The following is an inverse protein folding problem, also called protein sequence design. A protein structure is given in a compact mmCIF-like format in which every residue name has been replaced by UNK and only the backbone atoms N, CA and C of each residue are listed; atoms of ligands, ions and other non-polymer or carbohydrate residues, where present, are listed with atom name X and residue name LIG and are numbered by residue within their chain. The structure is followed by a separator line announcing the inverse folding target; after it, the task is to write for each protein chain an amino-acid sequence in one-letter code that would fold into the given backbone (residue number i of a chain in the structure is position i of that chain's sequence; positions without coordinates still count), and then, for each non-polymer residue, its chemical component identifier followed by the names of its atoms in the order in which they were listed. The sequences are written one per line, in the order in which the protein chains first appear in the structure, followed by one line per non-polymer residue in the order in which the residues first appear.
data_IF_737853004873
#
_entry.id   IF_737853004873
#
_cell.length_a   1.000
_cell.length_b   1.000
_cell.length_c   1.000
_cell.angle_alpha   90.00
_cell.angle_beta   90.00
_cell.angle_gamma   90.00
#
_symmetry.space_group_name_H-M   'P 1'
#
loop_
_entity.id
_entity.type
_entity.pdbx_description
1 polymer ?
#
# COMPACT_ATOMS: atom_id res chain seq x y z
N UNK A 1 17.09 -12.31 24.13
CA UNK A 1 15.80 -11.60 24.25
C UNK A 1 14.47 -12.41 23.91
N UNK A 2 13.94 -12.09 24.35
CA UNK A 2 12.15 -12.73 23.84
C UNK A 2 11.97 -11.30 22.93
N UNK A 3 11.54 -11.85 21.39
CA UNK A 3 11.34 -10.48 20.24
C UNK A 3 9.97 -10.10 20.81
N UNK A 4 9.98 -8.50 20.56
CA UNK A 4 8.73 -8.08 20.01
C UNK A 4 8.18 -7.50 19.53
N UNK A 5 6.52 -7.63 18.97
CA UNK A 5 5.67 -7.83 17.79
C UNK A 5 4.97 -6.32 17.93
N UNK A 6 5.98 -5.57 17.66
CA UNK A 6 5.99 -4.08 17.19
C UNK A 6 4.19 -3.90 16.42
N UNK A 7 4.74 -4.52 15.03
CA UNK A 7 3.44 -4.57 14.44
C UNK A 7 2.47 -4.89 14.72
N UNK A 8 2.03 -5.95 15.77
CA UNK A 8 0.96 -6.19 16.43
C UNK A 8 0.52 -5.09 17.33
N UNK A 9 1.14 -4.82 18.08
CA UNK A 9 0.94 -4.00 19.32
C UNK A 9 0.64 -2.58 18.40
N UNK A 10 0.79 -2.33 17.56
CA UNK A 10 0.55 -1.06 16.55
C UNK A 10 -1.11 -0.79 15.72
N UNK A 11 -0.78 -1.89 15.12
CA UNK A 11 -2.32 -2.57 14.26
C UNK A 11 -3.38 -3.08 15.45
N UNK A 12 -3.08 -3.52 15.70
CA UNK A 12 -4.54 -3.68 17.12
C UNK A 12 -4.74 -2.54 18.00
N UNK A 13 -3.82 -1.46 18.76
CA UNK A 13 -4.34 -0.63 19.03
C UNK A 13 -5.00 0.56 18.17
N UNK A 14 -4.28 0.93 16.59
CA UNK A 14 -5.32 1.78 15.48
C UNK A 14 -6.51 1.18 15.25
N UNK A 15 -6.82 -0.21 15.39
CA UNK A 15 -7.98 -1.14 15.03
C UNK A 15 -9.13 -1.02 15.96
N UNK A 16 -8.84 -0.80 17.69
CA UNK A 16 -9.94 -0.63 17.81
C UNK A 16 -10.90 0.03 17.90
N UNK A 17 -12.40 -0.55 18.11
CA UNK A 17 -13.45 0.06 17.88
C UNK A 17 -14.24 0.25 16.29
N UNK A 18 -13.11 -0.75 15.23
CA UNK A 18 -13.28 -0.46 14.14
C UNK A 18 -14.23 -1.68 13.93
N UNK A 19 -14.84 -1.34 12.61
CA UNK A 19 -16.08 -2.71 12.76
C UNK A 19 -15.34 -3.82 11.70
N UNK A 20 -13.89 -3.86 11.05
CA UNK A 20 -13.36 -4.80 10.95
C UNK A 20 -12.87 -5.73 11.60
N UNK A 21 -13.79 -6.98 11.61
CA UNK A 21 -13.76 -8.24 12.60
C UNK A 21 -12.50 -8.76 12.72
N UNK A 22 -11.65 -8.30 13.70
CA UNK A 22 -10.73 -9.47 13.61
C UNK A 22 -11.15 -10.88 14.31
N UNK A 23 -10.84 -11.50 13.11
CA UNK A 23 -10.96 -12.87 13.51
C UNK A 23 -9.51 -13.27 14.44
N UNK A 24 -9.87 -14.33 15.63
CA UNK A 24 -8.82 -14.80 16.24
C UNK A 24 -7.93 -15.91 15.15
N UNK A 25 -7.17 -15.74 14.17
CA UNK A 25 -6.52 -16.33 13.25
C UNK A 25 -5.95 -16.93 14.00
N UNK A 26 -5.34 -18.23 14.21
CA UNK A 26 -4.16 -19.00 14.39
C UNK A 26 -3.09 -18.27 13.32
N UNK A 27 -1.69 -19.14 14.20
CA UNK A 27 -0.49 -18.93 13.39
C UNK A 27 -1.20 -19.80 11.82
N UNK A 28 -0.72 -20.63 11.88
CA UNK A 28 -0.92 -21.49 10.28
C UNK A 28 -1.91 -20.66 9.54
N UNK A 29 -3.15 -20.61 9.80
CA UNK A 29 -4.19 -19.89 9.21
C UNK A 29 -3.97 -18.43 8.61
N UNK A 30 -2.79 -17.71 9.30
CA UNK A 30 -2.57 -16.62 9.08
C UNK A 30 -1.07 -16.56 8.21
N UNK A 31 -0.69 -18.19 8.08
CA UNK A 31 0.51 -18.02 6.89
C UNK A 31 -0.34 -18.84 5.62
N UNK A 32 -1.35 -19.45 5.71
CA UNK A 32 -2.37 -20.12 4.83
C UNK A 32 -2.50 -18.48 4.11
N UNK A 33 -3.27 -17.44 4.52
CA UNK A 33 -3.99 -16.52 4.38
C UNK A 33 -3.00 -15.24 3.68
N UNK A 34 -1.84 -15.35 3.80
CA UNK A 34 -0.51 -14.55 3.61
C UNK A 34 -0.32 -15.28 2.12
N UNK A 35 -0.20 -16.63 2.07
CA UNK A 35 -0.19 -17.41 0.87
C UNK A 35 -1.10 -17.37 -0.19
N UNK A 36 -2.30 -17.03 0.44
CA UNK A 36 -3.92 -16.72 -0.56
C UNK A 36 -3.77 -15.73 -0.95
N UNK A 37 -2.91 -14.49 0.25
CA UNK A 37 -2.86 -12.91 -0.56
C UNK A 37 -2.44 -12.38 -1.80
N UNK A 38 -2.46 -11.45 -2.18
CA UNK A 38 -2.29 -10.92 -3.33
C UNK A 38 -1.18 -10.42 -3.34
N UNK A 39 -0.42 -10.21 -3.79
CA UNK A 39 0.43 -8.60 -3.93
C UNK A 39 0.86 -8.41 -5.39
N UNK A 40 0.26 -6.95 -5.26
CA UNK A 40 0.33 -5.79 -6.37
C UNK A 40 1.23 -4.84 -6.13
N UNK A 41 1.88 -4.66 -7.49
CA UNK A 41 2.85 -3.88 -7.63
C UNK A 41 2.26 -2.45 -9.00
N UNK A 42 2.14 -1.15 -8.18
CA UNK A 42 1.07 -0.19 -8.55
C UNK A 42 2.32 0.86 -9.20
N UNK A 43 2.60 1.25 -10.54
CA UNK A 43 3.04 2.44 -10.86
C UNK A 43 2.48 3.96 -9.98
N UNK A 44 3.57 4.57 -9.17
CA UNK A 44 3.23 5.22 -8.57
C UNK A 44 3.09 6.55 -9.49
N UNK A 45 3.84 6.77 -10.91
CA UNK A 45 3.64 7.65 -11.57
C UNK A 45 2.04 8.42 -12.16
N UNK A 46 1.49 7.05 -12.13
CA UNK A 46 -0.18 7.42 -12.13
C UNK A 46 -0.65 8.38 -11.92
N UNK A 47 -0.27 8.17 -9.85
CA UNK A 47 -0.89 8.63 -8.74
C UNK A 47 -0.38 10.00 -8.87
N UNK A 48 0.43 10.61 -9.20
CA UNK A 48 1.76 11.70 -9.14
C UNK A 48 0.14 13.02 -9.10
N UNK A 49 0.48 14.28 -8.88
CA UNK A 49 -0.34 15.74 -8.83
C UNK A 49 0.20 16.45 -10.24
N UNK A 50 -0.72 16.95 -10.66
CA UNK A 50 -0.79 17.93 -12.32
C UNK A 50 0.93 18.28 -12.26
N UNK A 51 1.94 17.69 -13.26
CA UNK A 51 2.71 18.55 -13.26
C UNK A 51 4.37 18.13 -12.96
N UNK A 52 3.76 16.89 -11.83
CA UNK A 52 4.99 16.57 -11.06
C UNK A 52 5.47 15.22 -11.80
N UNK A 53 6.98 14.89 -11.45
CA UNK A 53 7.57 13.69 -12.00
C UNK A 53 8.34 13.08 -10.84
N UNK A 54 8.76 11.66 -10.96
CA UNK A 54 8.99 11.00 -10.09
C UNK A 54 10.32 11.20 -9.42
N UNK A 55 10.82 12.16 -10.09
CA UNK A 55 12.42 12.46 -9.89
C UNK A 55 12.10 13.69 -9.01
N UNK A 56 11.23 14.34 -9.39
CA UNK A 56 10.82 16.16 -8.67
C UNK A 56 10.39 15.54 -7.64
N UNK A 57 9.56 14.52 -6.97
CA UNK A 57 9.12 14.26 -5.46
C UNK A 57 9.74 13.30 -5.23
N UNK A 58 10.86 12.78 -5.66
CA UNK A 58 11.68 11.88 -4.51
C UNK A 58 10.85 10.72 -4.64
N UNK A 59 10.20 10.19 -5.18
CA UNK A 59 9.29 8.93 -5.18
C UNK A 59 10.24 8.06 -6.77
N UNK A 60 9.82 6.88 -5.78
CA UNK A 60 10.34 5.16 -6.76
C UNK A 60 9.26 4.99 -8.04
N UNK A 61 9.31 4.02 -8.65
CA UNK A 61 8.91 3.89 -9.76
C UNK A 61 7.35 3.06 -8.68
N UNK A 62 7.25 2.26 -8.42
CA UNK A 62 6.37 1.78 -7.58
C UNK A 62 6.39 1.45 -6.60
N UNK A 63 4.79 1.81 -5.67
CA UNK A 63 4.48 1.40 -4.49
C UNK A 63 4.18 -0.82 -5.01
N UNK A 64 3.83 -1.22 -3.45
CA UNK A 64 4.06 -2.18 -3.51
C UNK A 64 2.33 -2.56 -2.35
N UNK A 65 1.80 -3.09 -2.95
CA UNK A 65 0.21 -3.30 -2.15
C UNK A 65 0.21 -4.82 -1.84
N UNK A 66 0.06 -5.26 -0.68
CA UNK A 66 -0.19 -6.47 -0.03
C UNK A 66 -2.03 -6.75 0.23
N UNK A 67 -3.17 -7.16 -0.34
CA UNK A 67 -4.20 -7.53 -0.29
C UNK A 67 -4.63 -8.94 0.20
N UNK A 68 -5.07 -9.42 1.12
CA UNK A 68 -5.83 -10.09 1.80
C UNK A 68 -6.79 -11.06 0.77
N UNK A 69 -6.84 -12.64 0.78
CA UNK A 69 -7.69 -12.86 -0.47
C UNK A 69 -8.79 -12.29 -0.62
N UNK A 70 -9.48 -12.20 0.70
CA UNK A 70 -11.21 -11.77 1.09
C UNK A 70 -11.02 -10.11 0.57
N UNK A 71 -10.13 -9.57 0.31
CA UNK A 71 -9.87 -8.01 0.22
C UNK A 71 -9.63 -7.35 -1.26
N UNK A 72 -9.33 -8.59 -2.34
CA UNK A 72 -9.40 -8.76 -3.54
C UNK A 72 -9.77 -8.97 -4.42
N UNK A 73 -9.89 -9.50 -5.74
CA UNK A 73 -10.09 -10.57 -6.91
C UNK A 73 -11.77 -9.64 -7.18
N UNK A 74 -12.25 -9.90 -8.42
CA UNK A 74 -13.90 -9.25 -9.17
C UNK A 74 -14.59 -9.76 -8.20
N UNK A 75 -14.57 -11.16 -7.83
CA UNK A 75 -15.69 -11.35 -6.81
C UNK A 75 -15.92 -10.98 -5.26
N UNK A 76 -15.02 -10.77 -4.62
CA UNK A 76 -14.73 -9.25 -3.54
C UNK A 76 -14.89 -8.22 -3.38
N UNK A 77 -14.18 -7.61 -4.61
CA UNK A 77 -14.62 -5.98 -4.62
C UNK A 77 -15.53 -5.58 -5.69
N UNK A 78 -16.83 -5.10 -5.27
CA UNK A 78 -17.98 -3.98 -6.29
C UNK A 78 -16.68 -3.45 -6.96
N UNK A 79 -17.07 -2.85 -8.49
CA UNK A 79 -16.19 -1.73 -9.00
C UNK A 79 -16.74 -0.37 -8.73
N UNK A 80 -15.92 0.26 -8.56
CA UNK A 80 -15.72 1.43 -7.77
C UNK A 80 -16.01 1.82 -6.24
N UNK A 81 -16.26 0.51 -5.34
CA UNK A 81 -16.02 0.77 -4.17
C UNK A 81 -15.39 -0.52 -3.30
N UNK A 82 -14.58 0.53 -2.38
CA UNK A 82 -13.41 -0.27 -1.11
C UNK A 82 -14.49 -1.29 -0.59
N UNK A 83 -13.80 -2.86 -0.48
CA UNK A 83 -14.71 -3.95 0.30
C UNK A 83 -15.06 -3.46 2.03
N UNK A 84 -16.15 -3.35 2.07
CA UNK A 84 -16.59 -2.55 3.02
C UNK A 84 -16.51 -3.18 4.88
N UNK A 85 -15.89 -4.77 4.19
CA UNK A 85 -15.37 -5.00 5.41
C UNK A 85 -13.90 -5.23 5.25
N UNK A 86 -13.10 -5.24 4.58
CA UNK A 86 -11.42 -4.43 4.97
C UNK A 86 -11.21 -2.97 5.25
N UNK A 87 -9.79 -2.95 6.02
CA UNK A 87 -9.63 -1.61 6.28
C UNK A 87 -7.94 -1.62 5.34
N UNK A 88 -7.65 -0.09 5.53
CA UNK A 88 -6.47 0.31 4.83
C UNK A 88 -5.18 0.87 6.04
N UNK A 89 -4.38 0.37 5.56
CA UNK A 89 -2.85 0.54 6.39
C UNK A 89 -1.95 0.90 5.17
N UNK A 90 -1.49 2.35 5.61
CA UNK A 90 -0.09 2.53 5.04
C UNK A 90 1.16 2.79 5.36
N UNK A 91 2.19 2.03 5.48
CA UNK A 91 3.45 1.94 5.86
C UNK A 91 4.20 2.51 5.15
N UNK A 92 5.22 3.74 5.77
CA UNK A 92 6.00 4.48 5.31
C UNK A 92 7.16 3.87 5.87
N UNK A 93 8.25 3.31 4.50
CA UNK A 93 9.45 2.93 5.09
C UNK A 93 10.41 3.96 5.83
N UNK A 94 11.23 3.83 6.49
CA UNK A 94 12.75 4.94 6.63
C UNK A 94 13.65 4.74 5.99
N UNK A 95 14.28 6.09 6.18
CA UNK A 95 15.59 6.50 4.90
C UNK A 95 16.64 5.29 5.06
N UNK A 96 17.00 5.17 4.25
CA UNK A 96 17.59 3.55 3.51
C UNK A 96 16.92 2.20 3.40
N UNK A 97 15.73 2.14 4.06
CA UNK A 97 15.32 0.98 3.70
C UNK A 97 13.65 0.65 2.59
N UNK A 98 13.67 1.63 2.05
CA UNK A 98 12.97 1.46 0.28
C UNK A 98 13.41 0.22 0.04
N UNK A 99 12.28 -0.22 -0.97
CA UNK A 99 12.89 -1.02 -2.04
C UNK A 99 13.78 -1.48 -2.64
N UNK A 100 14.31 0.33 -3.52
CA UNK A 100 15.19 0.28 -4.04
C UNK A 100 16.75 -0.04 -3.81
N UNK A 101 16.84 0.28 -2.27
CA UNK A 101 17.70 -0.37 -1.50
C UNK A 101 18.19 -1.29 -0.63
N UNK A 102 16.59 -2.32 -0.19
CA UNK A 102 16.99 -3.34 0.41
C UNK A 102 16.19 -4.46 -0.16
N UNK A 103 15.74 -3.93 -1.50
CA UNK A 103 14.37 -5.16 -2.12
C UNK A 103 13.36 -5.16 -1.87
N UNK A 104 12.31 -5.88 -2.34
CA UNK A 104 11.19 -6.03 -1.98
C UNK A 104 10.24 -7.18 -0.49
N UNK A 105 11.40 -8.12 -0.48
CA UNK A 105 11.53 -9.17 0.41
C UNK A 105 11.43 -8.89 1.69
N UNK A 106 12.06 -7.48 2.04
CA UNK A 106 11.88 -7.06 3.51
C UNK A 106 10.46 -6.66 3.75
N UNK A 107 9.31 -6.29 2.70
CA UNK A 107 7.88 -6.03 3.02
C UNK A 107 7.33 -6.86 3.77
N UNK A 108 7.84 -8.21 3.25
CA UNK A 108 7.29 -9.51 4.23
C UNK A 108 7.44 -9.69 5.37
N UNK A 109 8.80 -9.15 5.91
CA UNK A 109 9.79 -9.39 7.02
C UNK A 109 9.06 -8.71 8.44
N UNK A 110 8.30 -7.24 7.93
CA UNK A 110 8.05 -6.47 8.71
C UNK A 110 6.27 -7.07 9.78
N UNK A 111 6.54 -7.88 9.81
CA UNK A 111 5.22 -8.42 10.78
C UNK A 111 3.97 -8.31 10.19
N UNK A 112 3.78 -7.27 9.00
CA UNK A 112 2.58 -6.64 9.56
C UNK A 112 1.68 -7.58 8.54
N UNK A 113 2.00 -9.01 7.85
CA UNK A 113 1.45 -9.56 6.65
C UNK A 113 0.58 -10.84 7.76
N UNK A 114 0.77 -10.75 8.55
CA UNK A 114 0.00 -11.95 9.53
C UNK A 114 -0.92 -11.16 10.24
N UNK A 115 -1.35 -9.73 10.83
CA UNK A 115 -2.03 -9.11 11.25
C UNK A 115 -2.91 -8.72 10.69
N UNK A 116 -2.17 -8.20 8.81
CA UNK A 116 -2.87 -7.60 7.73
C UNK A 116 -3.90 -8.57 7.53
N UNK A 117 -3.78 -9.66 7.40
CA UNK A 117 -4.63 -11.07 7.23
C UNK A 117 -5.88 -11.52 8.42
N UNK A 118 -5.22 -11.42 9.81
CA UNK A 118 -6.25 -11.07 10.94
C UNK A 118 -7.24 -10.40 10.88
N UNK A 119 -6.87 -8.83 10.38
CA UNK A 119 -7.71 -7.60 10.54
C UNK A 119 -8.52 -7.15 9.29
N UNK A 120 -8.06 -8.04 8.34
CA UNK A 120 -8.81 -7.71 7.01
C UNK A 120 -8.23 -6.48 6.53
N UNK A 121 -6.97 -6.17 6.41
CA UNK A 121 -6.21 -4.73 6.44
C UNK A 121 -5.52 -5.23 4.82
N UNK A 122 -5.85 -4.00 3.85
CA UNK A 122 -5.08 -3.98 2.21
C UNK A 122 -3.95 -3.27 3.23
N UNK A 123 -2.60 -3.54 3.29
CA UNK A 123 -1.27 -3.05 2.98
C UNK A 123 -1.01 -2.36 1.49
N UNK A 124 -0.69 -1.11 2.32
CA UNK A 124 -0.12 -0.10 1.00
C UNK A 124 1.35 0.39 1.11
N UNK A 125 2.43 0.23 0.83
CA UNK A 125 3.58 0.55 0.89
C UNK A 125 4.31 1.41 -0.63
N UNK A 126 3.70 2.95 -0.13
CA UNK A 126 4.69 3.64 -0.91
C UNK A 126 5.85 3.65 -0.41
N UNK A 127 6.82 3.97 -1.91
CA UNK A 127 8.07 3.84 -2.04
C UNK A 127 8.59 5.30 -2.52
N UNK A 128 9.75 6.33 -1.40
CA UNK A 128 10.28 6.93 -1.74
C UNK A 128 11.97 6.19 -2.77
N UNK A 129 12.41 6.94 -3.25
CA UNK A 129 13.85 6.73 -3.47
C UNK A 129 14.94 8.07 -3.70
N UNK A 130 16.12 7.56 -4.07
CA UNK A 130 17.17 8.71 -3.78
C UNK A 130 17.38 9.61 -4.66
N UNK A 131 16.31 10.75 -5.36
CA UNK A 131 16.15 11.19 -6.09
C UNK A 131 16.16 12.84 -5.79
N UNK A 132 15.58 12.55 -4.68
CA UNK A 132 15.47 14.11 -3.63
C UNK A 132 16.71 14.22 -2.81
N UNK A 133 16.45 13.03 -2.00
CA UNK A 133 17.38 12.63 -0.69
C UNK A 133 18.12 11.38 -1.19
N UNK A 134 19.66 11.30 -0.91
CA UNK A 134 20.46 10.43 -1.14
C UNK A 134 20.19 9.07 -0.70
N UNK A 135 19.58 8.96 0.79
CA UNK A 135 18.90 7.91 1.91
C UNK A 135 17.76 7.36 1.21
N UNK A 136 16.58 8.29 0.58
CA UNK A 136 15.71 7.84 -0.28
C UNK A 136 14.51 8.50 1.09
N UNK A 137 14.43 8.88 2.14
CA UNK A 137 13.84 9.67 3.02
C UNK A 137 12.62 10.28 1.94
N UNK A 138 11.50 9.99 2.89
CA UNK A 138 10.22 10.67 2.89
C UNK A 138 10.71 12.47 3.04
N UNK A 139 9.82 13.00 2.02
CA UNK A 139 10.03 14.44 2.12
C UNK A 139 9.41 14.92 3.34
N UNK A 140 9.95 15.39 4.67
CA UNK A 140 9.76 16.01 6.13
C UNK A 140 10.48 17.36 6.44
N UNK A 141 10.98 17.94 5.72
CA UNK A 141 11.95 19.18 5.28
C UNK A 141 11.22 20.20 4.24
N UNK A 142 11.05 19.80 3.44
CA UNK A 142 10.18 20.38 2.47
C UNK A 142 10.90 20.72 0.93
N UNK A 143 11.88 20.14 0.92
CA UNK A 143 12.52 19.87 -0.54
C UNK A 143 11.56 19.28 -1.64
N UNK A 144 10.46 18.72 -1.55
CA UNK A 144 10.16 18.70 -2.57
C UNK A 144 8.53 19.75 -2.55
N UNK A 145 8.76 20.62 -1.71
CA UNK A 145 7.75 22.06 -2.08
C UNK A 145 7.09 23.03 -0.82
N UNK A 146 6.70 23.40 -0.56
CA UNK A 146 6.53 24.57 1.04
C UNK A 146 4.96 23.81 1.34
N UNK A 147 4.42 22.57 0.59
CA UNK A 147 2.99 21.85 0.77
C UNK A 147 3.53 20.34 1.19
N UNK A 148 4.33 20.21 1.43
CA UNK A 148 5.16 18.69 1.88
C UNK A 148 4.49 18.33 2.84
N UNK A 149 3.91 18.62 4.13
CA UNK A 149 3.16 17.83 5.22
C UNK A 149 1.62 18.34 4.85
N UNK A 150 1.13 18.47 3.87
CA UNK A 150 -0.24 18.76 3.80
C UNK A 150 -0.57 17.92 2.46
N UNK A 151 -2.15 17.35 2.33
CA UNK A 151 -3.35 16.55 1.50
C UNK A 151 -2.50 17.03 0.05
N UNK A 152 -1.95 18.34 -0.15
CA UNK A 152 -1.75 18.89 -1.63
C UNK A 152 -0.13 18.66 -1.82
N UNK A 153 0.92 18.00 -0.64
CA UNK A 153 2.15 17.69 -1.34
C UNK A 153 2.13 17.02 -1.87
N UNK A 154 3.69 17.05 -2.36
CA UNK A 154 3.94 16.26 -3.70
C UNK A 154 4.03 14.51 -3.16
N UNK A 155 3.77 13.75 -2.03
CA UNK A 155 4.15 12.83 -1.13
C UNK A 155 3.26 12.20 -1.08
N UNK A 156 2.35 13.15 -0.27
CA UNK A 156 1.23 12.62 0.23
C UNK A 156 0.17 12.99 -0.29
N UNK A 157 0.14 13.31 -1.18
CA UNK A 157 -0.86 13.96 -2.62
C UNK A 157 -0.92 12.40 -3.62
N UNK A 158 0.14 11.90 -4.04
CA UNK A 158 0.24 10.66 -4.55
C UNK A 158 -0.57 9.48 -3.84
N UNK A 159 -0.07 9.39 -2.76
CA UNK A 159 -0.80 8.17 -1.71
C UNK A 159 -2.38 8.42 -1.53
N UNK A 160 -2.48 9.65 -1.27
CA UNK A 160 -4.20 10.13 -1.61
C UNK A 160 -4.96 9.49 -2.59
N UNK A 161 -4.36 10.06 -3.91
CA UNK A 161 -4.77 9.43 -5.50
C UNK A 161 -4.72 7.63 -5.25
N UNK A 162 -3.31 7.32 -5.10
CA UNK A 162 -3.86 6.21 -4.93
C UNK A 162 -4.23 5.18 -4.22
N UNK A 163 -4.55 5.62 -3.01
CA UNK A 163 -5.67 5.33 -2.06
C UNK A 163 -7.23 5.47 -2.39
N UNK A 164 -7.74 6.30 -3.32
CA UNK A 164 -8.75 6.73 -3.56
C UNK A 164 -9.05 5.76 -5.13
N UNK A 165 -8.27 4.84 -5.47
CA UNK A 165 -8.03 4.01 -6.66
C UNK A 165 -7.81 2.78 -6.46
N UNK A 166 -7.98 2.43 -5.06
CA UNK A 166 -7.40 1.10 -4.76
C UNK A 166 -8.69 0.01 -4.95
N UNK A 167 -9.94 0.66 -5.09
CA UNK A 167 -11.02 -0.54 -5.25
C UNK A 167 -10.45 -0.85 -6.74
N UNK A 168 -9.85 -0.16 -7.56
CA UNK A 168 -9.90 -0.38 -9.13
C UNK A 168 -8.18 -1.12 -9.46
N UNK A 169 -7.07 -1.02 -8.54
CA UNK A 169 -6.45 -1.70 -8.30
C UNK A 169 -6.70 -3.02 -7.62
N UNK A 170 -7.17 -3.42 -6.70
CA UNK A 170 -7.78 -4.84 -6.15
C UNK A 170 -8.10 -5.88 -7.21
N UNK A 171 -8.57 -5.28 -8.28
CA UNK A 171 -9.09 -6.32 -9.58
C UNK A 171 -8.74 -6.48 -10.62
N UNK A 172 -7.23 -5.45 -10.06
CA UNK A 172 -6.10 -6.11 -11.29
C UNK A 172 -5.75 -7.17 -11.54
N UNK A 173 -4.85 -8.13 -11.93
CA UNK A 173 -4.38 -9.45 -11.88
C UNK A 173 -3.35 -8.42 -11.08
N UNK A 174 -2.98 -10.28 -10.17
CA UNK A 174 -1.32 -9.88 -8.88
C UNK A 174 -0.74 -10.27 -9.74
N UNK A 175 0.63 -9.83 -8.91
CA UNK A 175 1.75 -10.27 -9.67
C UNK A 175 2.15 -11.72 -9.48
N UNK A 176 2.83 -12.36 -10.55
CA UNK A 176 2.78 -14.08 -10.57
C UNK A 176 4.35 -13.89 -9.02
N UNK A 177 3.59 -14.45 -8.15
CA UNK A 177 4.64 -14.34 -7.14
C UNK A 177 5.09 -15.39 -6.77
N UNK A 178 6.28 -15.73 -7.17
CA UNK A 178 7.52 -17.21 -6.96
C UNK A 178 6.92 -18.53 -8.03
N UNK A 179 7.94 -18.38 -9.16
CA UNK A 179 7.87 -19.60 -10.41
C UNK A 179 6.91 -20.12 -11.06
N UNK A 180 7.23 -19.29 -12.08
CA UNK A 180 6.60 -20.44 -13.52
C UNK A 180 6.88 -19.58 -14.68
N UNK A 181 7.31 -20.02 -15.54
CA UNK A 181 7.58 -19.45 -16.72
C UNK A 181 7.00 -19.31 -17.62
N UNK A 182 6.90 -17.98 -18.42
CA UNK A 182 6.30 -17.32 -19.64
C UNK A 182 4.77 -17.23 -19.97
N UNK A 183 4.19 -16.33 -20.19
CA UNK A 183 4.16 -15.43 -21.44
C UNK A 183 3.67 -13.83 -21.43
N UNK A 184 4.12 -13.30 -22.94
CA UNK A 184 3.61 -12.23 -23.11
C UNK A 184 2.09 -11.26 -23.02
N UNK A 185 1.57 -10.16 -22.37
CA UNK A 185 0.86 -9.26 -23.41
C UNK A 185 0.91 -8.15 -22.67
N UNK A 186 0.84 -7.28 -23.57
CA UNK A 186 0.31 -5.56 -23.16
C UNK A 186 -1.01 -5.25 -23.43
N UNK A 187 -1.24 -3.74 -22.64
CA UNK A 187 -2.59 -3.41 -22.94
C UNK A 187 -2.77 -1.92 -22.22
N UNK A 188 -3.51 -1.05 -23.20
CA UNK A 188 -3.65 0.35 -22.99
C UNK A 188 -4.22 0.88 -21.92
N UNK A 189 -3.87 2.18 -20.66
CA UNK A 189 -4.89 2.62 -19.80
C UNK A 189 -5.41 4.13 -20.49
N UNK A 190 -6.81 3.98 -19.72
CA UNK A 190 -7.81 5.28 -20.12
C UNK A 190 -7.62 5.72 -18.54
N UNK A 191 -7.35 7.06 -18.40
CA UNK A 191 -7.24 7.76 -17.22
C UNK A 191 -8.72 8.30 -16.95
N UNK A 192 -9.11 7.92 -15.78
CA UNK A 192 -10.50 8.42 -15.07
C UNK A 192 -9.95 9.22 -14.67
N UNK A 193 -11.01 10.59 -13.92
CA UNK A 193 -11.03 11.92 -13.33
C UNK A 193 -11.18 11.21 -12.22
N UNK A 194 -10.47 12.19 -11.39
CA UNK A 194 -10.93 11.64 -10.05
C UNK A 194 -12.10 13.06 -9.05
N UNK A 195 -12.96 12.70 -8.93
CA UNK A 195 -13.97 13.58 -8.24
C UNK A 195 -13.90 13.24 -6.01
N UNK A 196 -13.81 13.92 -5.61
CA UNK A 196 -13.64 13.98 -4.35
C UNK A 196 -14.53 13.21 -3.73
N UNK A 197 -13.89 12.02 -3.05
CA UNK A 197 -14.52 11.40 -2.14
C UNK A 197 -14.35 11.30 -0.82
N UNK A 198 -15.61 11.25 -0.26
CA UNK A 198 -16.07 10.98 0.90
C UNK A 198 -15.76 9.54 1.90
N UNK A 199 -14.28 9.37 2.15
CA UNK A 199 -13.71 8.26 3.00
C UNK A 199 -14.49 8.06 4.26
N UNK A 200 -15.88 7.36 4.40
CA UNK A 200 -16.66 7.43 5.02
C UNK A 200 -15.50 5.35 6.25
N UNK A 201 -15.03 4.97 5.62
CA UNK A 201 -13.88 3.96 6.29
C UNK A 201 -12.59 4.21 5.97
N UNK A 202 -11.90 5.25 5.42
CA UNK A 202 -10.54 4.86 5.28
C UNK A 202 -9.85 5.97 6.03
N UNK A 203 -9.53 5.23 7.17
CA UNK A 203 -8.49 5.99 8.39
C UNK A 203 -7.06 5.61 7.55
N UNK A 204 -6.23 7.08 7.14
CA UNK A 204 -5.19 6.90 6.75
C UNK A 204 -4.64 7.56 8.26
N UNK A 205 -3.78 6.53 8.77
CA UNK A 205 -2.90 7.09 9.96
C UNK A 205 -1.34 7.08 9.23
N UNK A 206 -1.45 8.51 9.17
CA UNK A 206 0.73 9.16 9.02
C UNK A 206 1.26 8.88 10.21
#
# INVERSE_FOLDING_TARGET
CPGHDLAGSMLQHLSRGRRWQAGAVGREEARAGISAGRWLKVPQEHYLLPGRTLKGTGLWRVAYVFAPAGCSGRGAVTPGRFPAECGVHVHYHGCAWGAQFTGKEVLSRLGLLEWAVRLRLVLVFPQASDAVDPAGCWDWTGETGQLFDTHRGPQLGMVLNLLADLPRILTQDAEPGAVAVNTTSAGTQEQARVDVLDFGNISVLV
#
